data_IF_582549009598
#
_entry.id   IF_582549009598
#
_cell.length_a   1.000
_cell.length_b   1.000
_cell.length_c   1.000
_cell.angle_alpha   90.00
_cell.angle_beta   90.00
_cell.angle_gamma   90.00
#
_symmetry.space_group_name_H-M   'P 1'
#
loop_
_entity.id
_entity.type
_entity.pdbx_description
1 polymer ?
#
# COMPACT_ATOMS: atom_id res chain seq x y z
N UNK A 1 10.33 -6.20 1.86
CA UNK A 1 10.35 -4.59 2.11
C UNK A 1 10.36 -4.13 0.33
N UNK A 2 11.16 -4.41 -0.65
CA UNK A 2 11.04 -4.13 -1.92
C UNK A 2 9.65 -3.78 -2.56
N UNK A 3 9.03 -5.16 -2.28
CA UNK A 3 7.70 -5.17 -2.95
C UNK A 3 6.55 -4.12 -2.67
N UNK A 4 6.76 -4.00 -1.33
CA UNK A 4 6.03 -3.25 -0.44
C UNK A 4 6.14 -1.96 -1.19
N UNK A 5 7.71 -1.52 -1.00
CA UNK A 5 8.03 0.09 -1.78
C UNK A 5 7.00 0.18 -3.16
N UNK A 6 7.41 -0.55 -4.26
CA UNK A 6 6.59 -0.93 -5.36
C UNK A 6 5.92 -1.10 -5.53
N UNK A 7 4.74 -1.48 -4.69
CA UNK A 7 3.76 -1.58 -5.12
C UNK A 7 2.59 -0.16 -4.30
N UNK A 8 3.17 0.18 -3.56
CA UNK A 8 2.75 1.11 -2.05
C UNK A 8 3.36 2.39 -2.47
N UNK A 9 4.69 2.71 -2.39
CA UNK A 9 5.28 4.04 -2.34
C UNK A 9 5.07 4.99 -3.13
N UNK A 10 4.79 6.81 -2.91
CA UNK A 10 3.91 7.29 -3.77
C UNK A 10 4.57 8.45 -3.69
N UNK A 11 4.68 9.97 -4.05
CA UNK A 11 5.57 11.04 -4.50
C UNK A 11 5.83 11.98 -2.84
N UNK A 12 4.86 11.45 -1.86
CA UNK A 12 5.66 11.86 -0.61
C UNK A 12 6.25 10.62 0.11
N UNK A 13 6.39 10.03 -0.15
CA UNK A 13 7.80 7.84 0.21
C UNK A 13 7.02 6.85 0.50
N UNK A 14 7.19 6.77 1.76
CA UNK A 14 7.28 5.17 2.24
C UNK A 14 5.31 5.05 1.91
N UNK A 15 4.96 4.08 1.91
CA UNK A 15 3.06 3.48 2.24
C UNK A 15 2.94 2.54 3.26
N UNK A 16 3.52 2.16 4.45
CA UNK A 16 3.34 0.91 5.31
C UNK A 16 1.71 0.41 5.76
N UNK A 17 1.66 -0.92 5.03
CA UNK A 17 0.89 -1.27 5.79
C UNK A 17 0.69 -1.41 7.19
N UNK A 18 -0.26 -1.11 8.20
CA UNK A 18 0.39 -1.15 9.39
C UNK A 18 0.47 -2.32 10.44
N UNK A 19 0.49 -3.67 9.78
CA UNK A 19 0.75 -4.96 10.56
C UNK A 19 1.99 -4.73 10.03
N UNK A 20 2.53 -4.48 9.10
CA UNK A 20 4.50 -4.62 9.09
C UNK A 20 4.91 -3.01 9.72
N UNK A 21 4.83 -1.83 9.98
CA UNK A 21 5.16 -0.77 9.79
C UNK A 21 5.92 -0.89 11.25
N UNK A 22 7.44 -0.55 11.56
CA UNK A 22 8.07 -0.43 12.58
C UNK A 22 7.11 0.30 13.52
N UNK A 23 7.00 1.95 13.38
CA UNK A 23 6.13 2.43 13.56
C UNK A 23 4.79 2.91 13.33
N UNK A 24 3.79 2.00 13.75
CA UNK A 24 2.34 2.38 13.43
C UNK A 24 1.68 3.72 13.85
N UNK A 25 2.11 4.22 14.52
CA UNK A 25 1.80 5.64 15.09
C UNK A 25 2.39 6.46 15.22
N UNK A 26 2.84 7.51 14.98
CA UNK A 26 3.59 9.01 15.27
C UNK A 26 2.89 10.02 15.86
N UNK A 27 2.97 10.16 17.48
CA UNK A 27 2.21 11.55 17.47
C UNK A 27 3.10 12.67 17.63
N UNK A 28 2.68 13.87 16.97
CA UNK A 28 3.05 15.08 16.31
C UNK A 28 2.73 16.08 17.57
N UNK A 29 3.64 16.73 18.90
CA UNK A 29 3.15 17.77 19.26
C UNK A 29 3.04 19.25 18.21
N UNK A 30 1.77 19.66 18.60
CA UNK A 30 1.84 21.39 17.57
C UNK A 30 2.10 22.31 18.80
N UNK A 31 3.34 23.15 18.79
CA UNK A 31 3.78 23.91 20.19
C UNK A 31 3.26 25.08 19.88
N UNK A 32 2.74 25.82 20.87
CA UNK A 32 2.03 27.12 21.01
C UNK A 32 2.64 27.78 22.16
N UNK A 33 2.95 29.17 22.20
CA UNK A 33 3.61 30.00 22.93
C UNK A 33 2.92 30.15 24.18
N UNK A 34 3.64 29.72 25.39
CA UNK A 34 3.10 29.52 26.79
C UNK A 34 2.39 28.62 26.87
N UNK A 35 2.34 27.26 26.01
CA UNK A 35 1.53 26.03 26.32
C UNK A 35 1.95 24.68 26.21
N UNK A 36 3.83 24.76 25.35
CA UNK A 36 4.47 23.70 25.30
C UNK A 36 4.52 22.74 26.01
N UNK A 37 5.07 22.95 27.61
CA UNK A 37 4.81 22.18 28.77
C UNK A 37 3.89 21.38 28.91
N UNK A 38 2.22 22.15 28.77
CA UNK A 38 0.94 21.62 29.02
C UNK A 38 0.81 20.41 27.84
N UNK A 39 0.67 21.21 26.43
CA UNK A 39 1.11 20.36 25.40
C UNK A 39 2.01 19.27 25.27
N UNK A 40 2.92 18.92 25.67
CA UNK A 40 4.41 18.21 25.90
C UNK A 40 3.57 17.19 27.03
N UNK A 41 2.85 17.33 27.79
CA UNK A 41 2.50 16.65 28.89
C UNK A 41 1.20 16.35 28.48
N UNK A 42 0.35 16.84 27.61
CA UNK A 42 -0.88 15.72 27.08
C UNK A 42 -0.77 14.91 25.75
N UNK A 43 0.36 15.00 25.29
CA UNK A 43 0.99 14.03 24.53
C UNK A 43 1.42 13.02 24.42
N UNK A 44 2.57 13.27 25.94
CA UNK A 44 2.90 12.01 26.48
C UNK A 44 1.90 10.84 26.91
N UNK A 45 0.87 11.90 27.55
CA UNK A 45 -0.18 11.02 27.97
C UNK A 45 -1.10 10.06 27.18
N UNK A 46 -0.90 10.69 25.84
CA UNK A 46 -1.49 10.22 24.32
C UNK A 46 -0.48 9.32 23.93
N UNK A 47 0.72 9.24 24.50
CA UNK A 47 1.50 8.24 24.38
C UNK A 47 1.59 7.06 24.67
N UNK A 48 1.32 7.37 26.41
CA UNK A 48 1.33 5.94 27.01
C UNK A 48 0.06 5.37 27.06
N UNK A 49 -1.24 5.83 26.45
CA UNK A 49 -2.46 5.13 26.84
C UNK A 49 -1.92 4.46 25.16
N UNK A 50 -2.06 4.77 24.12
CA UNK A 50 -1.50 4.04 22.58
C UNK A 50 -0.92 3.16 22.60
N UNK A 51 0.22 2.85 23.82
CA UNK A 51 1.43 2.18 23.99
C UNK A 51 1.06 0.93 25.25
N UNK A 52 0.18 1.31 25.82
CA UNK A 52 -0.79 0.41 26.57
C UNK A 52 -1.76 -0.66 26.24
N UNK A 53 -2.55 0.42 24.89
CA UNK A 53 -2.94 -0.70 24.19
C UNK A 53 -3.02 -1.29 22.86
N UNK A 54 -1.29 -1.27 23.13
CA UNK A 54 -0.28 -2.71 22.59
C UNK A 54 0.20 -1.93 20.94
N UNK A 55 -0.01 -0.99 20.86
CA UNK A 55 0.67 -0.21 19.60
C UNK A 55 1.84 0.33 19.48
N UNK A 56 2.86 0.11 18.76
CA UNK A 56 3.92 0.68 17.95
C UNK A 56 4.12 2.18 17.60
N UNK A 57 4.06 2.92 18.71
CA UNK A 57 3.95 4.35 18.97
C UNK A 57 5.48 5.09 18.83
N UNK A 58 5.39 6.13 18.37
CA UNK A 58 6.79 6.82 18.37
C UNK A 58 6.23 8.68 18.63
N UNK A 59 6.57 9.11 19.63
CA UNK A 59 6.32 10.63 20.27
C UNK A 59 7.46 11.40 19.86
N UNK A 60 7.52 12.41 18.74
CA UNK A 60 8.26 13.56 18.19
C UNK A 60 8.60 14.46 19.29
N UNK A 61 9.37 14.38 19.85
CA UNK A 61 9.89 15.73 20.34
C UNK A 61 10.89 16.28 20.13
N UNK A 62 11.27 16.41 18.63
CA UNK A 62 12.44 17.55 18.15
C UNK A 62 11.65 18.61 17.89
N UNK A 63 12.80 19.78 17.57
CA UNK A 63 12.40 20.71 17.64
C UNK A 63 12.20 21.64 16.07
N UNK A 64 11.86 20.32 15.62
CA UNK A 64 11.53 20.82 14.04
C UNK A 64 9.84 21.44 13.99
N UNK A 65 9.68 22.13 13.03
CA UNK A 65 7.86 22.84 13.10
C UNK A 65 7.60 21.39 12.59
N UNK A 66 6.01 21.36 12.61
CA UNK A 66 5.42 20.49 12.83
C UNK A 66 4.99 20.01 11.00
N UNK A 67 5.03 21.06 10.30
CA UNK A 67 5.18 20.78 8.60
C UNK A 67 6.44 19.79 8.07
N UNK A 68 7.16 19.92 9.09
CA UNK A 68 8.54 18.99 8.14
C UNK A 68 8.45 18.03 9.25
N UNK A 69 7.91 17.64 10.64
CA UNK A 69 7.55 16.55 11.12
C UNK A 69 6.87 15.26 10.54
N UNK A 70 5.64 16.10 9.60
CA UNK A 70 4.77 15.68 9.14
C UNK A 70 5.48 15.05 7.35
N UNK A 71 6.48 15.83 6.48
CA UNK A 71 6.87 15.63 5.24
C UNK A 71 8.02 14.25 6.37
N UNK A 72 8.59 14.17 6.89
CA UNK A 72 9.36 13.42 7.89
C UNK A 72 8.68 11.55 7.89
N UNK A 73 7.66 12.05 8.50
CA UNK A 73 6.66 10.49 8.78
C UNK A 73 6.08 10.30 7.96
N UNK A 74 5.42 11.06 6.72
CA UNK A 74 5.29 10.70 5.30
C UNK A 74 6.23 9.91 4.79
N UNK A 75 7.42 10.64 4.26
CA UNK A 75 8.09 9.83 3.87
C UNK A 75 8.82 8.58 4.58
N UNK A 76 8.71 8.47 5.78
CA UNK A 76 8.90 7.06 6.24
C UNK A 76 7.51 6.17 6.04
N UNK A 77 6.31 6.48 5.76
CA UNK A 77 5.27 5.45 5.48
C UNK A 77 4.61 5.06 6.68
N UNK A 78 4.68 5.66 8.09
CA UNK A 78 3.96 5.96 9.01
C UNK A 78 2.27 5.64 8.76
N UNK A 79 1.99 5.00 9.64
CA UNK A 79 0.02 4.65 8.86
C UNK A 79 -0.60 5.38 9.43
N UNK A 80 -0.44 6.04 10.68
CA UNK A 80 -0.83 7.41 11.31
C UNK A 80 -0.24 8.12 12.04
N UNK A 81 -0.97 9.56 11.80
CA UNK A 81 -0.12 10.13 12.28
C UNK A 81 -1.20 11.23 13.53
N UNK A 82 -1.31 11.20 14.83
CA UNK A 82 -1.71 11.87 15.83
C UNK A 82 -1.22 13.39 16.32
N UNK A 83 -1.81 14.47 15.82
CA UNK A 83 -1.66 15.63 15.96
C UNK A 83 -2.58 16.08 17.15
N UNK A 84 -1.69 16.75 18.05
CA UNK A 84 -1.75 17.24 19.47
C UNK A 84 -1.86 18.86 19.65
N UNK A 85 -2.88 19.78 19.49
CA UNK A 85 -2.97 21.78 19.46
C UNK A 85 -3.21 21.72 20.56
N UNK A 86 -3.16 22.82 21.39
CA UNK A 86 -4.16 23.79 22.27
C UNK A 86 -5.38 23.40 22.69
N UNK A 87 -6.02 23.18 20.69
CA UNK A 87 -7.27 22.66 20.97
C UNK A 87 -8.21 21.83 21.28
N UNK A 88 -7.10 20.83 20.71
CA UNK A 88 -7.09 19.39 21.02
C UNK A 88 -6.78 18.79 22.50
N UNK A 89 -6.19 19.60 22.95
CA UNK A 89 -6.18 19.37 24.92
C UNK A 89 -6.86 19.81 25.68
N UNK A 90 -7.57 21.58 25.20
CA UNK A 90 -8.45 21.81 25.86
C UNK A 90 -9.90 21.07 25.93
N UNK A 91 -10.34 20.33 24.31
CA UNK A 91 -11.60 19.72 24.31
C UNK A 91 -11.29 18.30 24.97
N UNK A 92 -9.94 17.56 25.50
CA UNK A 92 -9.62 16.12 25.58
C UNK A 92 -9.79 15.45 24.00
N UNK A 93 -9.25 16.05 22.71
CA UNK A 93 -9.64 15.16 21.81
C UNK A 93 -7.92 15.24 21.40
N UNK A 94 -7.49 14.44 20.10
CA UNK A 94 -6.55 14.17 19.33
C UNK A 94 -7.10 14.47 17.79
N UNK A 95 -6.86 14.67 17.11
CA UNK A 95 -6.87 14.91 15.90
C UNK A 95 -5.42 13.36 15.05
N UNK A 96 -6.18 12.61 14.41
CA UNK A 96 -5.95 11.74 13.41
C UNK A 96 -5.60 11.85 11.88
N UNK A 97 -4.74 11.60 11.75
CA UNK A 97 -4.68 11.40 10.13
C UNK A 97 -3.64 10.45 9.77
N UNK A 98 -4.73 9.69 8.85
CA UNK A 98 -4.35 8.67 7.53
C UNK A 98 -3.24 8.51 6.73
N UNK A 99 -2.18 7.69 6.54
CA UNK A 99 -1.18 8.18 5.52
C UNK A 99 -1.22 8.12 3.84
N UNK A 100 -2.53 7.00 3.70
CA UNK A 100 -2.78 6.59 1.92
C UNK A 100 -3.26 8.14 1.78
N UNK A 101 -4.44 8.45 2.00
CA UNK A 101 -5.53 10.03 1.45
C UNK A 101 -5.00 10.98 2.17
N UNK A 102 -4.17 10.37 3.27
CA UNK A 102 -4.11 11.92 4.14
C UNK A 102 -5.55 12.63 4.73
N UNK A 103 -6.60 11.89 4.84
CA UNK A 103 -7.85 12.03 5.50
C UNK A 103 -7.42 12.66 7.15
N UNK A 104 -7.98 13.43 7.62
CA UNK A 104 -8.30 13.47 8.81
C UNK A 104 -9.51 13.92 9.48
N UNK A 105 -9.15 13.34 11.10
CA UNK A 105 -10.15 13.08 11.50
C UNK A 105 -9.79 13.58 13.48
N UNK A 106 -10.85 14.42 13.80
CA UNK A 106 -11.09 14.94 15.33
C UNK A 106 -11.97 13.79 16.03
N UNK A 107 -11.09 12.80 17.15
CA UNK A 107 -11.80 12.14 17.98
C UNK A 107 -11.28 12.80 19.37
N UNK A 108 -12.57 12.08 20.32
CA UNK A 108 -11.83 12.25 21.96
C UNK A 108 -10.84 11.30 22.34
N UNK A 109 -10.15 11.55 23.51
CA UNK A 109 -9.07 10.77 23.79
C UNK A 109 -9.52 9.11 23.88
N UNK A 110 -10.92 8.92 24.61
CA UNK A 110 -11.42 7.55 25.33
C UNK A 110 -12.12 6.97 23.84
N UNK A 111 -11.72 7.60 22.74
CA UNK A 111 -12.00 6.55 21.07
C UNK A 111 -10.70 6.68 20.58
N UNK A 112 -9.44 7.09 21.05
CA UNK A 112 -8.28 7.42 20.07
C UNK A 112 -7.59 6.33 19.49
N UNK A 113 -8.04 5.17 20.65
CA UNK A 113 -7.55 3.52 20.69
C UNK A 113 -8.28 2.77 19.03
N UNK A 114 -10.12 2.78 19.45
CA UNK A 114 -10.50 2.20 18.76
C UNK A 114 -10.48 2.51 16.98
N UNK A 115 -10.54 4.53 17.32
CA UNK A 115 -10.96 4.89 16.18
C UNK A 115 -9.46 4.44 14.88
N UNK A 116 -7.71 4.69 16.01
CA UNK A 116 -6.75 3.89 14.89
C UNK A 116 -6.88 2.96 14.72
N UNK A 117 -7.47 1.86 15.37
CA UNK A 117 -7.54 0.36 14.87
C UNK A 117 -8.50 0.49 13.73
N UNK A 118 -9.55 1.04 14.01
CA UNK A 118 -10.32 1.02 12.33
C UNK A 118 -9.94 1.79 11.24
N UNK A 119 -8.97 3.07 11.73
CA UNK A 119 -8.43 3.53 10.41
C UNK A 119 -7.28 2.60 10.21
N UNK A 120 -6.63 1.57 10.86
CA UNK A 120 -5.44 0.55 10.17
C UNK A 120 -6.53 -0.18 9.25
N UNK A 121 -7.97 -0.87 9.80
CA UNK A 121 -8.63 -1.79 9.06
C UNK A 121 -8.80 -1.29 7.59
N UNK A 122 -9.51 0.41 7.48
CA UNK A 122 -9.54 1.15 6.78
C UNK A 122 -8.19 0.98 5.80
N UNK A 123 -7.05 1.75 6.09
CA UNK A 123 -5.47 1.82 5.40
C UNK A 123 -5.29 0.15 4.69
N UNK A 124 -5.07 -0.62 5.30
CA UNK A 124 -5.45 -2.04 4.45
C UNK A 124 -6.46 -2.53 3.48
N UNK A 125 -7.81 -2.13 3.89
CA UNK A 125 -8.51 -2.33 2.66
C UNK A 125 -8.20 -1.46 1.61
N UNK A 126 -8.22 -0.25 1.50
CA UNK A 126 -7.77 0.72 0.66
C UNK A 126 -6.67 0.34 -0.39
N UNK A 127 -5.26 0.06 0.39
CA UNK A 127 -3.99 -0.51 -0.33
C UNK A 127 -4.16 -1.77 -0.84
N UNK A 128 -5.48 -2.72 -0.31
CA UNK A 128 -5.70 -3.87 -1.56
C UNK A 128 -6.09 -3.51 -2.38
N UNK A 129 -7.04 -2.28 -2.36
CA UNK A 129 -8.28 -2.50 -3.25
C UNK A 129 -7.57 -1.16 -4.74
N UNK A 130 -6.51 -0.76 -3.90
CA UNK A 130 -5.71 -0.10 -5.01
C UNK A 130 -4.76 -1.11 -5.87
N UNK A 131 -4.17 -2.03 -5.17
CA UNK A 131 -3.33 -3.26 -5.43
C UNK A 131 -4.04 -3.74 -6.79
N UNK A 132 -5.30 -4.37 -6.24
CA UNK A 132 -5.97 -4.92 -7.59
C UNK A 132 -6.73 -4.39 -8.30
N UNK A 133 -6.95 -2.95 -8.45
CA UNK A 133 -7.24 -2.20 -9.37
C UNK A 133 -5.84 -1.77 -10.21
N UNK A 134 -4.67 -1.29 -9.82
CA UNK A 134 -3.69 -1.59 -10.33
C UNK A 134 -3.27 -3.28 -11.12
N UNK A 135 -3.52 -4.08 -10.80
CA UNK A 135 -3.08 -5.40 -11.57
C UNK A 135 -4.35 -5.69 -12.90
N UNK A 136 -5.32 -5.42 -12.33
CA UNK A 136 -6.33 -5.38 -13.04
C UNK A 136 -6.21 -4.36 -14.50
N UNK A 137 -5.73 -3.44 -14.36
CA UNK A 137 -5.69 -2.31 -15.38
C UNK A 137 -3.88 -2.88 -15.96
N UNK A 138 -3.30 -3.37 -15.54
CA UNK A 138 -1.89 -3.32 -16.21
C UNK A 138 -2.32 -5.29 -17.00
N UNK A 139 -3.25 -5.74 -16.78
CA UNK A 139 -3.25 -6.83 -17.30
C UNK A 139 -4.28 -6.57 -18.50
N UNK A 140 -3.56 -7.19 -20.14
CA UNK A 140 -4.83 -7.53 -21.03
C UNK A 140 -4.74 -8.96 -21.32
N UNK A 141 -6.22 -9.29 -21.76
CA UNK A 141 -5.83 -10.63 -23.15
C UNK A 141 -5.02 -9.91 -23.83
N UNK A 142 -4.32 -11.41 -24.21
CA UNK A 142 -3.84 -11.71 -25.79
C UNK A 142 -4.21 -12.75 -26.53
N UNK A 143 -5.15 -13.30 -27.53
CA UNK A 143 -5.38 -13.99 -28.22
C UNK A 143 -4.42 -14.31 -29.26
N UNK A 144 -3.48 -13.48 -29.69
CA UNK A 144 -2.52 -14.24 -31.01
C UNK A 144 -1.22 -13.18 -30.40
N UNK A 145 -0.05 -13.86 -31.27
CA UNK A 145 1.03 -13.45 -31.00
C UNK A 145 1.19 -12.21 -30.90
N UNK A 146 0.84 -11.28 -31.82
CA UNK A 146 0.85 -9.87 -32.14
C UNK A 146 0.26 -8.67 -31.34
N UNK A 147 -0.98 -8.94 -30.70
CA UNK A 147 -1.53 -8.92 -29.63
C UNK A 147 -0.61 -8.84 -28.38
N UNK A 148 0.03 -10.22 -27.80
CA UNK A 148 0.99 -10.14 -26.83
C UNK A 148 2.46 -9.27 -26.69
N UNK A 149 2.99 -9.43 -28.55
CA UNK A 149 4.15 -8.21 -28.46
C UNK A 149 3.47 -6.80 -27.90
N UNK A 150 2.65 -6.53 -28.47
CA UNK A 150 1.75 -5.36 -28.38
C UNK A 150 1.81 -4.70 -26.53
N UNK A 151 1.10 -5.66 -25.78
CA UNK A 151 0.73 -5.80 -24.72
C UNK A 151 2.43 -5.63 -23.66
N UNK A 152 3.26 -6.49 -23.84
CA UNK A 152 4.70 -7.07 -23.33
C UNK A 152 5.51 -5.34 -23.94
N UNK A 153 5.74 -4.95 -25.08
CA UNK A 153 5.85 -3.83 -25.45
C UNK A 153 5.66 -2.42 -24.46
N UNK A 154 4.43 -2.23 -24.50
CA UNK A 154 3.29 -1.54 -23.86
C UNK A 154 3.62 -1.27 -22.07
N UNK A 155 4.79 -2.56 -21.70
CA UNK A 155 5.33 -2.98 -19.91
C UNK A 155 3.94 -3.81 -19.82
N UNK A 156 3.06 -3.91 -20.21
CA UNK A 156 2.05 -4.86 -19.34
C UNK A 156 2.01 -6.06 -18.99
N UNK A 157 1.05 -6.83 -18.45
CA UNK A 157 1.10 -8.20 -18.36
C UNK A 157 -0.06 -8.61 -19.73
N UNK A 158 0.34 -9.58 -19.96
CA UNK A 158 -0.34 -10.55 -21.04
C UNK A 158 -1.01 -11.75 -20.61
N UNK A 159 -2.48 -11.84 -20.43
CA UNK A 159 -3.19 -13.01 -19.86
C UNK A 159 -3.21 -13.76 -21.12
N UNK A 160 -2.56 -14.76 -21.42
CA UNK A 160 -2.95 -16.01 -22.39
C UNK A 160 -3.67 -17.59 -22.02
N UNK A 161 -3.70 -17.91 -23.42
CA UNK A 161 -4.17 -19.72 -22.79
C UNK A 161 -2.84 -20.53 -23.51
N UNK A 162 -2.45 -21.27 -22.80
CA UNK A 162 -0.96 -21.93 -22.81
C UNK A 162 -1.84 -23.74 -22.79
N UNK A 163 -1.00 -24.60 -23.81
CA UNK A 163 -0.91 -25.99 -23.62
C UNK A 163 0.02 -26.60 -23.08
N UNK A 164 0.69 -25.97 -22.21
CA UNK A 164 1.60 -26.88 -21.17
C UNK A 164 2.74 -26.91 -21.62
N UNK A 165 3.13 -26.98 -23.30
CA UNK A 165 4.07 -27.30 -23.95
C UNK A 165 5.45 -26.33 -23.51
N UNK A 166 6.86 -26.81 -23.34
CA UNK A 166 7.93 -26.38 -23.22
C UNK A 166 8.17 -25.15 -24.24
N UNK A 167 7.94 -26.33 -25.38
CA UNK A 167 8.44 -25.13 -26.65
C UNK A 167 7.65 -24.09 -27.11
N UNK A 168 6.23 -24.27 -26.46
CA UNK A 168 5.42 -23.10 -26.99
C UNK A 168 5.47 -21.90 -25.68
N UNK A 169 6.27 -22.16 -24.62
CA UNK A 169 6.57 -21.41 -23.37
C UNK A 169 7.84 -20.95 -24.03
N UNK A 170 8.76 -21.45 -25.08
CA UNK A 170 10.07 -20.57 -25.48
C UNK A 170 9.52 -19.86 -26.25
N UNK A 171 8.88 -20.04 -27.55
CA UNK A 171 8.05 -19.52 -28.23
C UNK A 171 7.45 -17.72 -28.20
N UNK A 172 7.40 -18.55 -26.91
CA UNK A 172 6.73 -17.00 -26.59
C UNK A 172 7.44 -16.15 -25.72
N UNK A 173 8.41 -16.25 -24.95
CA UNK A 173 10.11 -15.04 -24.76
C UNK A 173 10.30 -14.78 -25.84
N UNK A 174 11.19 -15.88 -26.86
CA UNK A 174 11.82 -15.34 -27.72
C UNK A 174 10.73 -14.51 -29.21
N UNK A 175 9.43 -14.79 -29.50
CA UNK A 175 8.68 -13.68 -30.19
C UNK A 175 8.28 -12.45 -29.49
N UNK A 176 8.44 -12.77 -28.09
CA UNK A 176 7.71 -11.71 -27.10
C UNK A 176 8.65 -10.56 -26.44
N UNK A 177 9.90 -11.15 -26.36
CA UNK A 177 10.29 -10.91 -25.12
C UNK A 177 9.87 -11.11 -23.48
N UNK A 178 8.63 -11.51 -23.66
CA UNK A 178 8.18 -11.82 -22.26
C UNK A 178 8.86 -13.37 -22.00
N UNK A 179 8.10 -13.66 -20.68
CA UNK A 179 8.32 -14.57 -20.04
C UNK A 179 6.92 -15.30 -19.12
N UNK A 180 6.72 -16.80 -19.22
CA UNK A 180 5.61 -16.95 -18.55
C UNK A 180 5.94 -16.95 -17.28
N UNK A 181 4.93 -15.97 -16.72
CA UNK A 181 5.21 -15.87 -14.78
C UNK A 181 4.65 -16.61 -14.02
N UNK A 182 3.64 -17.74 -14.32
CA UNK A 182 2.27 -18.25 -13.76
C UNK A 182 1.54 -18.25 -14.35
N UNK A 183 0.53 -19.65 -13.39
CA UNK A 183 -1.30 -18.87 -13.81
C UNK A 183 -1.83 -18.63 -11.91
N UNK A 184 -3.15 -18.20 -11.61
CA UNK A 184 -3.50 -17.87 -10.51
C UNK A 184 -3.92 -19.11 -9.74
N UNK A 185 -3.86 -19.25 -8.62
CA UNK A 185 -4.20 -20.17 -7.67
C UNK A 185 -5.46 -19.89 -6.64
N UNK A 186 -5.86 -18.69 -6.63
CA UNK A 186 -7.05 -18.57 -6.22
C UNK A 186 -8.02 -18.31 -6.99
N UNK A 187 -8.29 -18.54 -7.74
CA UNK A 187 -9.09 -18.98 -8.88
C UNK A 187 -8.91 -20.10 -10.13
N UNK A 188 -9.68 -20.78 -10.72
CA UNK A 188 -9.72 -21.70 -11.53
C UNK A 188 -9.90 -20.71 -12.63
N UNK A 189 -9.18 -20.68 -13.76
CA UNK A 189 -9.73 -20.17 -15.17
C UNK A 189 -9.03 -20.94 -16.13
N UNK A 190 -10.33 -20.71 -16.78
CA UNK A 190 -10.78 -21.98 -17.84
C UNK A 190 -10.18 -21.15 -19.07
N UNK A 191 -9.40 -22.34 -20.05
CA UNK A 191 -8.92 -21.52 -21.27
C UNK A 191 -10.29 -21.10 -22.02
N UNK A 192 -10.16 -19.64 -22.92
CA UNK A 192 -11.45 -19.64 -23.39
C UNK A 192 -10.97 -19.59 -25.36
N UNK A 193 -9.52 -19.71 -25.41
CA UNK A 193 -9.11 -20.29 -26.42
C UNK A 193 -8.13 -20.91 -26.88
N UNK A 194 -7.89 -21.64 -28.28
CA UNK A 194 -6.47 -22.69 -28.07
C UNK A 194 -5.03 -21.54 -27.95
N UNK A 195 -4.17 -22.80 -27.78
CA UNK A 195 -2.94 -21.98 -27.71
C UNK A 195 -2.21 -20.90 -28.35
N UNK A 196 -1.91 -19.78 -28.04
CA UNK A 196 -1.52 -19.14 -28.37
C UNK A 196 -0.32 -19.15 -29.77
N UNK A 197 0.08 -20.18 -29.58
CA UNK A 197 1.61 -20.44 -30.47
C UNK A 197 1.01 -21.37 -30.90
N UNK A 198 0.42 -22.74 -30.73
CA UNK A 198 0.09 -23.62 -32.18
C UNK A 198 -1.27 -24.16 -32.17
N UNK A 199 -2.21 -23.82 -31.74
CA UNK A 199 -3.10 -23.46 -31.89
C UNK A 199 -4.33 -24.80 -31.44
N UNK A 200 -3.33 -25.76 -30.34
CA UNK A 200 -3.93 -27.01 -30.28
C UNK A 200 -4.84 -26.51 -29.00
N UNK A 201 -5.36 -27.27 -28.33
CA UNK A 201 -6.56 -27.45 -27.33
C UNK A 201 -5.40 -26.61 -25.83
N UNK A 202 -5.95 -25.75 -25.40
CA UNK A 202 -4.57 -24.97 -24.34
C UNK A 202 -5.67 -25.66 -22.78
N UNK A 203 -4.21 -25.76 -22.13
CA UNK A 203 -4.82 -26.28 -20.43
C UNK A 203 -4.86 -25.57 -19.40
N UNK A 204 -4.57 -24.22 -19.38
CA UNK A 204 -4.30 -23.26 -18.86
C UNK A 204 -4.00 -21.54 -19.19
N UNK A 205 -4.62 -21.10 -18.20
CA UNK A 205 -4.14 -19.72 -18.50
C UNK A 205 -3.52 -19.10 -18.09
N UNK A 206 -2.16 -18.80 -17.97
CA UNK A 206 -0.71 -18.06 -17.75
C UNK A 206 -0.37 -16.93 -17.99
N UNK A 207 -0.01 -15.75 -17.01
CA UNK A 207 0.54 -14.72 -17.44
C UNK A 207 1.94 -14.24 -18.10
N UNK A 208 1.97 -13.56 -18.86
CA UNK A 208 3.22 -13.53 -19.39
C UNK A 208 3.82 -11.82 -19.78
N UNK A 209 4.92 -11.71 -18.77
CA UNK A 209 5.65 -10.32 -18.14
C UNK A 209 7.07 -10.15 -18.62
N UNK A 210 7.86 -8.94 -18.79
CA UNK A 210 9.06 -8.93 -19.16
C UNK A 210 9.55 -9.21 -17.97
N UNK A 211 10.91 -9.44 -17.68
CA UNK A 211 11.43 -9.63 -16.75
C UNK A 211 12.75 -8.36 -17.07
N UNK A 212 13.09 -7.44 -15.52
CA UNK A 212 14.05 -6.38 -15.51
C UNK A 212 15.23 -7.09 -15.91
#
# INVERSE_FOLDING_TARGET
MAAVIAQHGDDHGLVLPPEIAPIQVVIVPIPYKGLEAKIGSYAKKVFEMLREAGLRVHLDETDKTPGEKYYYWEMFGVPVRVEVGPKDMKEGHVTLCERVNLERASVTLDKAVQAIQEMFKKIQRDLRERSLSTLKDMTNNASDIESLKKTIRARRIARVCWCGDIECAEKIRDESGGEIRGHRIDIEEKPEHPCIICGREAEKVVYVAKAY
#
